data_IF_476652848478
#
_entry.id   IF_476652848478
#
_cell.length_a   1.000
_cell.length_b   1.000
_cell.length_c   1.000
_cell.angle_alpha   90.00
_cell.angle_beta   90.00
_cell.angle_gamma   90.00
#
_symmetry.space_group_name_H-M   'P 1'
#
loop_
_entity.id
_entity.type
_entity.pdbx_description
1 polymer ?
#
# COMPACT_ATOMS: atom_id res chain seq x y z
N UNK A 1 0.15 -15.68 7.20
CA UNK A 1 1.26 -15.82 6.12
C UNK A 1 0.65 -16.24 4.76
N UNK A 2 0.66 -15.11 3.69
CA UNK A 2 -0.04 -15.27 2.89
C UNK A 2 1.08 -16.41 1.86
N UNK A 3 0.82 -17.70 1.64
CA UNK A 3 2.00 -18.45 1.32
C UNK A 3 1.49 -18.99 -0.23
N UNK A 4 1.76 -18.37 -1.15
CA UNK A 4 2.09 -18.53 -2.82
C UNK A 4 0.33 -18.09 -3.11
N UNK A 5 0.35 -16.98 -3.17
CA UNK A 5 -0.99 -16.48 -3.89
C UNK A 5 -0.68 -15.98 -5.44
N UNK A 6 -1.28 -16.57 -6.41
CA UNK A 6 -1.46 -16.85 -7.89
C UNK A 6 -2.19 -15.80 -7.95
N UNK A 7 -1.41 -14.23 -7.91
CA UNK A 7 -2.18 -13.26 -8.54
C UNK A 7 -2.51 -13.02 -10.30
N UNK A 8 -2.56 -14.12 -10.65
CA UNK A 8 -2.88 -13.99 -12.07
C UNK A 8 -4.25 -14.52 -11.93
N UNK A 9 -4.61 -15.16 -11.52
CA UNK A 9 -6.00 -15.50 -11.09
C UNK A 9 -7.38 -14.36 -10.46
N UNK A 10 -6.39 -13.30 -9.74
CA UNK A 10 -7.31 -12.24 -9.54
C UNK A 10 -7.81 -11.51 -10.91
N UNK A 11 -9.34 -11.53 -10.63
CA UNK A 11 -10.24 -10.56 -11.32
C UNK A 11 -9.67 -9.16 -11.73
N UNK A 12 -9.81 -8.75 -10.91
CA UNK A 12 -9.04 -7.12 -11.08
C UNK A 12 -7.66 -7.13 -12.27
N UNK A 13 -6.52 -8.02 -11.86
CA UNK A 13 -6.06 -8.47 -12.81
C UNK A 13 -6.31 -8.77 -14.40
N UNK A 14 -6.85 -9.91 -13.96
CA UNK A 14 -7.54 -10.22 -15.84
C UNK A 14 -8.34 -9.17 -16.18
N UNK A 15 -9.46 -8.42 -15.86
CA UNK A 15 -9.64 -7.19 -16.14
C UNK A 15 -8.55 -6.27 -16.45
N UNK A 16 -7.45 -5.62 -15.92
CA UNK A 16 -6.49 -4.75 -16.10
C UNK A 16 -5.67 -5.52 -17.49
N UNK A 17 -5.06 -6.67 -17.55
CA UNK A 17 -4.30 -7.34 -18.32
C UNK A 17 -5.45 -7.17 -19.50
N UNK A 18 -6.52 -7.69 -19.57
CA UNK A 18 -7.49 -7.77 -21.07
C UNK A 18 -7.65 -6.15 -21.37
N UNK A 19 -7.80 -5.51 -20.58
CA UNK A 19 -7.80 -4.01 -21.14
C UNK A 19 -6.19 -3.54 -21.71
N UNK A 20 -5.31 -3.75 -21.19
CA UNK A 20 -4.36 -3.71 -21.80
C UNK A 20 -3.79 -4.29 -23.05
N UNK A 21 -4.33 -5.61 -22.98
CA UNK A 21 -3.79 -6.44 -24.34
C UNK A 21 -4.81 -5.97 -25.76
N UNK A 22 -5.96 -5.10 -25.62
CA UNK A 22 -6.87 -4.92 -26.37
C UNK A 22 -6.23 -3.93 -27.00
N UNK A 23 -5.38 -3.05 -26.58
CA UNK A 23 -4.31 -1.97 -27.23
C UNK A 23 -3.07 -2.85 -28.42
N UNK A 24 -2.68 -4.27 -28.09
CA UNK A 24 -1.73 -4.78 -28.61
C UNK A 24 -1.86 -4.62 -30.14
N UNK A 25 -2.84 -4.46 -30.90
CA UNK A 25 -2.53 -4.42 -32.68
C UNK A 25 -2.44 -3.29 -32.60
N UNK A 26 -3.25 -2.43 -32.18
CA UNK A 26 -2.45 -0.84 -32.55
C UNK A 26 -1.48 -0.62 -32.37
N UNK A 27 -1.10 -0.79 -30.68
CA UNK A 27 0.69 -0.68 -31.02
C UNK A 27 1.73 -1.37 -32.15
N UNK A 28 1.36 -2.54 -31.94
CA UNK A 28 2.42 -3.53 -33.39
C UNK A 28 1.82 -3.01 -34.56
N UNK A 29 1.01 -1.97 -35.04
CA UNK A 29 0.80 -1.32 -35.90
C UNK A 29 1.29 -0.28 -36.39
N UNK A 30 1.48 0.64 -35.15
CA UNK A 30 2.15 2.07 -34.95
C UNK A 30 4.10 1.74 -34.80
N UNK A 31 4.35 0.55 -34.15
CA UNK A 31 5.54 0.30 -33.71
C UNK A 31 6.25 0.23 -35.06
N UNK A 32 5.40 -0.88 -36.44
CA UNK A 32 6.31 -1.94 -37.67
C UNK A 32 5.87 -0.43 -38.71
N UNK A 33 4.59 -0.40 -39.24
CA UNK A 33 3.85 0.41 -40.23
C UNK A 33 4.30 1.91 -40.10
N UNK A 34 4.77 2.58 -39.22
CA UNK A 34 4.48 4.07 -39.02
C UNK A 34 6.37 4.47 -39.81
N UNK A 35 5.68 5.10 -41.28
CA UNK A 35 7.05 5.83 -41.60
C UNK A 35 7.78 6.58 -40.54
N UNK A 36 7.33 7.72 -39.84
CA UNK A 36 7.82 8.62 -39.31
C UNK A 36 9.14 8.08 -38.22
N UNK A 37 8.33 6.53 -37.85
CA UNK A 37 9.56 5.82 -37.29
C UNK A 37 9.94 6.90 -35.76
N UNK A 38 8.74 6.99 -34.94
CA UNK A 38 9.17 7.39 -33.59
C UNK A 38 9.70 7.03 -32.67
N UNK A 39 11.05 7.21 -31.95
CA UNK A 39 11.49 6.49 -31.05
C UNK A 39 10.94 6.21 -29.63
N UNK A 40 9.61 6.99 -29.42
CA UNK A 40 8.85 6.65 -28.34
C UNK A 40 7.06 6.55 -29.17
N UNK A 41 6.62 5.47 -28.38
CA UNK A 41 5.01 5.53 -28.40
C UNK A 41 4.19 6.07 -27.71
N UNK A 42 3.22 6.81 -27.73
CA UNK A 42 2.34 7.07 -25.96
C UNK A 42 1.36 6.10 -26.15
N UNK A 43 1.42 5.11 -24.93
CA UNK A 43 0.55 4.10 -24.98
C UNK A 43 -1.05 4.57 -24.04
N UNK A 44 -1.99 4.43 -24.11
CA UNK A 44 -3.17 4.84 -23.60
C UNK A 44 -3.09 4.37 -22.15
N UNK A 45 -2.63 4.76 -21.13
CA UNK A 45 -3.03 4.49 -19.82
C UNK A 45 -1.10 4.46 -19.08
N UNK A 46 -0.52 4.54 -20.01
CA UNK A 46 1.05 4.24 -19.40
C UNK A 46 2.07 4.95 -19.95
N UNK A 47 1.76 6.13 -20.92
CA UNK A 47 2.52 7.61 -21.15
C UNK A 47 3.53 6.72 -22.32
N UNK A 48 4.84 6.85 -22.51
CA UNK A 48 5.29 7.44 -23.29
C UNK A 48 6.57 5.87 -23.47
N UNK A 49 6.52 5.16 -24.57
CA UNK A 49 7.50 3.56 -24.19
C UNK A 49 8.67 4.08 -25.40
N UNK A 50 10.12 3.68 -24.83
CA UNK A 50 10.59 3.71 -25.87
C UNK A 50 10.46 2.56 -27.06
N UNK A 51 10.82 2.79 -28.64
CA UNK A 51 10.29 1.47 -29.19
C UNK A 51 11.55 1.68 -29.71
N UNK A 52 12.19 2.54 -30.43
CA UNK A 52 13.58 2.49 -31.10
C UNK A 52 14.29 0.99 -31.40
N UNK A 53 14.30 0.56 -30.25
CA UNK A 53 15.51 -1.08 -30.51
C UNK A 53 14.62 -2.07 -30.59
N UNK A 54 13.23 -1.91 -29.92
CA UNK A 54 12.35 -3.32 -30.24
C UNK A 54 11.98 -3.22 -31.92
N UNK A 55 12.29 -2.03 -32.60
CA UNK A 55 11.79 -2.75 -34.26
C UNK A 55 12.82 -3.46 -34.76
N UNK A 56 14.68 -3.47 -34.40
CA UNK A 56 15.42 -4.43 -35.13
C UNK A 56 15.28 -5.83 -34.72
N UNK A 57 14.21 -6.19 -33.85
CA UNK A 57 13.40 -7.17 -33.16
C UNK A 57 12.55 -7.53 -33.66
N UNK A 58 11.63 -7.87 -34.49
CA UNK A 58 10.27 -7.81 -34.66
C UNK A 58 9.70 -8.85 -34.32
N UNK A 59 10.49 -9.86 -34.15
CA UNK A 59 9.96 -11.54 -33.50
C UNK A 59 9.74 -11.63 -32.11
N UNK A 60 10.46 -10.63 -31.48
CA UNK A 60 10.54 -10.47 -30.09
C UNK A 60 9.45 -9.16 -29.28
N UNK A 61 8.80 -8.32 -30.61
CA UNK A 61 8.24 -7.07 -29.88
C UNK A 61 6.29 -7.69 -29.38
N UNK A 62 6.11 -8.63 -29.90
CA UNK A 62 5.15 -8.93 -29.55
C UNK A 62 5.33 -10.07 -28.01
N UNK A 63 6.13 -10.69 -27.42
CA UNK A 63 6.18 -10.74 -26.72
C UNK A 63 6.63 -10.21 -25.64
N UNK A 64 7.56 -9.21 -25.70
CA UNK A 64 7.98 -8.06 -25.08
C UNK A 64 7.22 -7.19 -24.37
N UNK A 65 6.12 -6.76 -25.48
CA UNK A 65 4.99 -6.30 -24.90
C UNK A 65 4.08 -7.05 -23.96
N UNK A 66 3.48 -8.68 -24.56
CA UNK A 66 3.01 -8.99 -23.36
C UNK A 66 3.65 -9.48 -21.93
N UNK A 67 4.88 -9.58 -22.26
CA UNK A 67 5.53 -8.96 -20.66
C UNK A 67 5.66 -7.83 -19.83
N UNK A 68 5.96 -6.85 -20.67
CA UNK A 68 5.42 -5.98 -19.93
C UNK A 68 4.57 -5.60 -19.60
N UNK A 69 3.07 -5.74 -20.03
CA UNK A 69 1.87 -5.61 -19.82
C UNK A 69 1.09 -6.32 -18.63
N UNK A 70 1.80 -7.72 -18.68
CA UNK A 70 1.63 -8.45 -17.17
C UNK A 70 2.78 -7.71 -16.04
N UNK A 71 3.29 -7.79 -16.29
CA UNK A 71 4.51 -6.86 -15.28
C UNK A 71 3.81 -5.61 -14.81
N UNK A 72 2.85 -4.63 -15.19
CA UNK A 72 2.17 -4.02 -15.03
C UNK A 72 1.10 -3.95 -14.39
N UNK A 73 0.75 -4.91 -15.07
CA UNK A 73 -0.73 -5.52 -14.31
C UNK A 73 -0.73 -6.04 -12.92
N UNK A 74 0.83 -7.07 -12.75
CA UNK A 74 1.31 -7.21 -11.52
C UNK A 74 1.62 -6.34 -10.36
N UNK A 75 2.23 -5.31 -10.79
CA UNK A 75 2.83 -3.93 -10.12
C UNK A 75 1.85 -3.22 -9.59
N UNK A 76 0.29 -2.65 -10.28
CA UNK A 76 -0.85 -3.07 -9.38
C UNK A 76 -0.94 -3.28 -8.15
N UNK A 77 -1.26 -4.75 -8.17
CA UNK A 77 -1.30 -5.58 -7.08
C UNK A 77 -0.65 -5.74 -5.82
N UNK A 78 0.35 -5.53 -6.48
CA UNK A 78 2.02 -5.67 -5.44
C UNK A 78 1.96 -4.17 -4.44
N UNK A 79 1.38 -3.22 -5.62
CA UNK A 79 1.33 -1.66 -4.44
C UNK A 79 0.07 -1.85 -3.41
N UNK A 80 -0.97 -2.22 -3.78
CA UNK A 80 -1.55 -2.33 -3.06
C UNK A 80 -1.54 -3.17 -2.02
N UNK A 81 -1.15 -4.15 -1.67
CA UNK A 81 -0.28 -5.16 -1.01
C UNK A 81 0.69 -4.34 0.15
N UNK A 82 1.57 -3.09 -0.64
CA UNK A 82 2.39 -3.07 0.46
C UNK A 82 1.68 -1.77 1.10
N UNK A 83 0.58 -1.18 0.97
CA UNK A 83 -0.46 -0.78 1.29
C UNK A 83 -0.96 -0.96 2.54
N UNK A 84 -1.82 -2.13 2.16
CA UNK A 84 -2.30 -3.07 2.90
C UNK A 84 -1.58 -3.62 4.27
N UNK A 85 -0.65 -3.76 4.19
CA UNK A 85 0.79 -4.37 4.88
C UNK A 85 1.03 -3.30 5.98
N UNK A 86 1.23 -2.18 5.29
CA UNK A 86 1.61 -0.97 6.35
C UNK A 86 0.76 -0.77 7.20
N UNK A 87 -0.52 -0.51 6.48
CA UNK A 87 -1.98 0.00 7.52
C UNK A 87 -1.69 -1.29 8.77
N UNK A 88 -2.15 -2.54 8.23
CA UNK A 88 -2.32 -3.34 8.88
C UNK A 88 -1.37 -3.82 10.67
N UNK A 89 0.28 -3.85 9.67
CA UNK A 89 0.89 -3.35 10.66
C UNK A 89 1.21 -2.44 11.78
N UNK A 90 0.69 -0.45 11.64
CA UNK A 90 0.49 0.18 12.33
C UNK A 90 -0.58 0.01 13.24
N UNK A 91 -1.82 -0.59 12.50
CA UNK A 91 -2.48 -1.25 13.65
C UNK A 91 -2.67 -1.65 14.52
N UNK A 92 -2.11 -2.80 14.18
CA UNK A 92 -1.30 -3.68 15.11
C UNK A 92 -0.33 -2.62 16.66
N UNK A 93 0.39 -2.15 15.81
CA UNK A 93 1.35 -1.46 16.58
C UNK A 93 0.87 -0.40 17.63
N UNK A 94 0.06 0.11 17.02
CA UNK A 94 -1.09 1.23 17.71
C UNK A 94 -1.67 0.50 19.02
N UNK A 95 -2.71 -0.46 18.42
CA UNK A 95 -3.34 -1.38 18.96
C UNK A 95 -2.90 -1.91 20.14
N UNK A 96 -1.56 -2.84 20.33
CA UNK A 96 -0.62 -2.97 21.38
C UNK A 96 0.14 -2.00 22.37
N UNK A 97 0.24 -0.64 21.95
CA UNK A 97 0.59 -0.13 22.91
C UNK A 97 -0.41 0.83 23.63
N UNK A 98 -1.39 0.85 23.03
CA UNK A 98 -2.79 1.36 23.66
C UNK A 98 -3.19 0.41 25.17
N UNK A 99 -3.12 -1.42 24.51
CA UNK A 99 -3.49 -1.76 25.07
C UNK A 99 -2.98 -2.66 26.32
N UNK A 100 -1.74 -2.89 25.74
CA UNK A 100 -0.75 -3.38 26.81
C UNK A 100 0.43 -2.03 27.07
N UNK A 101 1.20 -1.40 26.66
CA UNK A 101 1.92 -0.50 27.03
C UNK A 101 1.48 0.87 28.20
N UNK A 102 0.50 1.27 27.85
CA UNK A 102 -0.44 2.41 28.57
C UNK A 102 -1.09 1.83 29.41
N UNK A 103 -1.70 0.40 29.53
CA UNK A 103 -2.27 0.17 30.54
C UNK A 103 -1.40 -0.30 31.56
N UNK A 104 -0.23 -0.62 31.71
CA UNK A 104 1.33 -1.22 32.02
C UNK A 104 1.28 0.36 33.18
N UNK A 105 1.64 1.34 32.17
CA UNK A 105 2.11 2.66 32.84
C UNK A 105 0.49 3.55 33.62
N UNK A 106 -0.26 3.09 33.40
CA UNK A 106 -1.37 3.68 34.01
C UNK A 106 -1.65 3.05 35.20
N UNK A 107 -1.12 1.67 35.23
CA UNK A 107 -1.49 0.96 36.70
C UNK A 107 0.17 1.25 36.87
N UNK A 108 0.95 1.77 37.01
CA UNK A 108 2.31 1.97 37.86
C UNK A 108 2.13 3.33 38.35
N UNK A 109 1.58 4.47 37.83
CA UNK A 109 1.31 5.32 37.85
C UNK A 109 0.43 5.76 39.26
N UNK A 110 -0.74 4.70 39.21
CA UNK A 110 -1.77 4.39 39.80
C UNK A 110 -1.44 3.66 41.41
N UNK A 111 -0.43 2.78 41.24
CA UNK A 111 0.27 2.16 42.16
C UNK A 111 1.49 1.98 42.83
N UNK A 112 2.71 3.20 42.26
CA UNK A 112 3.76 3.28 42.47
C UNK A 112 4.13 3.23 43.54
N UNK A 113 5.48 3.05 44.29
CA UNK A 113 5.86 2.77 45.45
C UNK A 113 5.64 3.88 46.58
N UNK A 114 4.77 5.03 45.91
CA UNK A 114 4.45 6.26 46.93
C UNK A 114 3.18 6.24 47.53
N UNK A 115 2.28 5.35 46.96
CA UNK A 115 0.88 4.84 47.57
C UNK A 115 -0.11 6.11 46.80
N UNK A 116 -0.58 6.58 45.31
CA UNK A 116 -0.76 7.25 45.04
C UNK A 116 -2.30 7.39 45.39
N UNK A 117 -2.99 6.72 45.39
CA UNK A 117 -4.24 6.29 46.12
C UNK A 117 -4.39 7.33 46.93
N UNK A 118 -3.27 7.54 48.64
CA UNK A 118 -3.42 7.60 49.67
C UNK A 118 -3.07 9.33 49.79
N UNK A 119 -2.89 9.82 48.39
CA UNK A 119 -2.61 10.86 48.12
C UNK A 119 -3.35 12.07 47.26
N UNK A 120 -3.80 11.33 46.30
CA UNK A 120 -5.08 12.17 45.62
C UNK A 120 -5.87 11.81 46.56
N UNK A 121 -6.82 11.19 47.03
CA UNK A 121 -7.96 11.14 47.70
C UNK A 121 -7.61 12.00 49.04
N UNK A 122 -6.38 12.11 49.70
CA UNK A 122 -6.32 13.38 50.34
C UNK A 122 -6.43 14.64 50.15
N UNK A 123 -5.93 14.85 48.44
CA UNK A 123 -5.86 16.23 48.15
C UNK A 123 -7.48 16.38 47.68
N UNK A 124 -8.65 15.37 47.67
CA UNK A 124 -9.86 15.18 47.52
C UNK A 124 -10.86 15.66 48.19
N UNK A 125 -10.23 15.24 49.56
CA UNK A 125 -11.01 15.71 50.83
C UNK A 125 -10.49 16.47 51.58
N UNK A 126 -9.07 17.22 51.32
CA UNK A 126 -8.90 18.66 51.71
C UNK A 126 -9.34 19.77 51.22
N UNK A 127 -9.32 20.10 49.80
CA UNK A 127 -10.46 20.60 49.17
C UNK A 127 -11.75 20.70 49.68
N UNK A 128 -12.15 19.31 49.99
CA UNK A 128 -14.11 19.61 50.42
C UNK A 128 -14.26 20.10 51.65
N UNK A 129 -13.26 20.22 52.53
CA UNK A 129 -13.22 21.05 54.09
C UNK A 129 -13.50 22.62 53.77
N UNK A 130 -12.84 23.14 52.73
CA UNK A 130 -12.82 24.20 52.78
C UNK A 130 -14.04 24.84 52.33
N UNK A 131 -14.73 24.17 51.43
CA UNK A 131 -15.98 24.86 50.89
C UNK A 131 -17.45 24.79 51.84
N UNK A 132 -17.06 24.26 52.89
CA UNK A 132 -18.21 23.49 54.17
C UNK A 132 -17.77 24.73 55.45
N UNK A 133 -16.63 25.57 55.27
CA UNK A 133 -16.49 26.49 56.44
C UNK A 133 -16.81 28.13 55.93
N UNK A 134 -17.63 28.23 54.61
CA UNK A 134 -18.16 29.35 54.54
C UNK A 134 -19.73 29.74 54.67
#
# INVERSE_FOLDING_TARGET
MEKLTDYTCNPEYLSNWNTLMSQQDAFMKDVLTNEERPAKIKLNSFGEIEVGKLRDYPYVLQQAFDMKMRMIAYWKIVLKRLVDCMALHLLLSVGNLVNREFEIEIVNELMGPGGGITCSCRKATENKQEYTAA
#
